data_IF_508819193595
#
_entry.id   IF_508819193595
#
_cell.length_a   1.000
_cell.length_b   1.000
_cell.length_c   1.000
_cell.angle_alpha   90.00
_cell.angle_beta   90.00
_cell.angle_gamma   90.00
#
_symmetry.space_group_name_H-M   'P 1'
#
loop_
_entity.id
_entity.type
_entity.pdbx_description
1 polymer ?
#
# COMPACT_ATOMS: atom_id res chain seq x y z
N UNK A 1 -6.36 3.72 12.27
CA UNK A 1 -8.39 3.61 12.01
C UNK A 1 -8.92 4.80 12.44
N UNK A 2 -10.09 5.00 11.54
CA UNK A 2 -10.61 6.57 11.52
C UNK A 2 -11.93 6.20 10.91
N UNK A 3 -12.86 7.25 11.29
CA UNK A 3 -14.31 7.13 10.66
C UNK A 3 -14.09 7.54 9.27
N UNK A 4 -14.64 6.93 8.35
CA UNK A 4 -14.94 8.12 6.77
C UNK A 4 -15.09 9.60 7.16
N UNK A 5 -15.11 9.90 7.63
CA UNK A 5 -15.41 11.82 8.10
C UNK A 5 -14.41 11.90 9.05
N UNK A 6 -13.36 11.45 9.25
CA UNK A 6 -11.71 12.22 9.51
C UNK A 6 -11.42 11.69 10.86
N UNK A 7 -12.88 11.53 11.69
CA UNK A 7 -12.48 11.58 13.06
C UNK A 7 -11.61 9.94 13.60
N UNK A 8 -10.32 10.25 14.19
CA UNK A 8 -9.59 9.27 14.57
C UNK A 8 -10.39 8.60 15.68
N UNK A 9 -9.93 6.98 15.42
CA UNK A 9 -10.87 5.85 16.49
C UNK A 9 -9.33 5.86 17.86
N UNK A 10 -10.14 5.61 19.06
CA UNK A 10 -8.80 5.18 19.91
C UNK A 10 -8.32 3.97 19.70
N UNK A 11 -6.71 3.53 20.06
CA UNK A 11 -6.41 2.52 19.51
C UNK A 11 -6.86 1.01 20.10
N UNK A 12 -6.81 1.20 21.68
CA UNK A 12 -7.98 -0.07 22.01
C UNK A 12 -9.08 0.31 23.04
N UNK A 13 -10.31 -0.39 22.80
CA UNK A 13 -10.94 -0.21 23.19
C UNK A 13 -12.47 -0.62 22.93
N UNK A 14 -13.76 0.28 23.31
CA UNK A 14 -14.93 -0.48 22.28
C UNK A 14 -15.64 1.60 21.94
N UNK A 15 -15.68 1.66 20.55
CA UNK A 15 -16.08 2.80 20.52
C UNK A 15 -17.43 2.40 19.63
N UNK A 16 -18.42 3.30 19.59
CA UNK A 16 -19.77 3.58 18.80
C UNK A 16 -19.42 4.06 17.55
N UNK A 17 -19.79 3.32 16.38
CA UNK A 17 -19.60 3.80 14.76
C UNK A 17 -21.37 4.00 14.85
N UNK A 18 -21.56 5.36 14.64
CA UNK A 18 -22.65 5.86 14.31
C UNK A 18 -23.56 5.67 13.08
N UNK A 19 -24.49 5.38 12.87
CA UNK A 19 -25.63 5.05 11.82
C UNK A 19 -25.31 6.32 10.81
N UNK A 20 -25.01 5.45 9.70
CA UNK A 20 -24.77 6.49 7.74
C UNK A 20 -22.95 6.85 8.27
N UNK A 21 -22.45 6.63 9.31
CA UNK A 21 -20.50 6.58 9.33
C UNK A 21 -20.46 5.14 8.64
N UNK A 22 -19.07 5.52 8.20
CA UNK A 22 -18.25 4.06 7.92
C UNK A 22 -16.89 4.51 8.41
N UNK A 23 -16.73 2.99 8.91
CA UNK A 23 -15.23 2.49 9.37
C UNK A 23 -14.01 2.19 8.32
N UNK A 24 -13.28 2.70 8.42
CA UNK A 24 -11.85 2.52 7.66
C UNK A 24 -11.01 2.31 8.53
N UNK A 25 -10.69 0.52 7.75
CA UNK A 25 -9.39 0.04 8.45
C UNK A 25 -8.48 0.07 7.46
N UNK A 26 -7.63 0.94 7.80
CA UNK A 26 -6.21 0.76 7.15
C UNK A 26 -5.54 -0.78 7.99
N UNK A 27 -5.09 -1.50 6.95
CA UNK A 27 -3.97 -2.71 7.68
C UNK A 27 -2.57 -2.28 7.61
N UNK A 28 -1.54 -2.64 8.07
CA UNK A 28 -0.29 -2.59 7.22
C UNK A 28 0.23 -3.80 6.46
N UNK A 29 1.18 -3.53 5.47
CA UNK A 29 1.57 -4.16 4.56
C UNK A 29 2.70 -4.91 5.63
N UNK A 30 3.25 -6.48 4.82
CA UNK A 30 4.72 -6.55 5.32
C UNK A 30 5.21 -5.43 4.67
N UNK A 31 7.17 -5.70 5.09
CA UNK A 31 8.45 -5.61 4.84
C UNK A 31 8.61 -5.89 3.32
N UNK A 32 9.73 -5.08 2.77
CA UNK A 32 10.34 -5.66 1.36
C UNK A 32 11.56 -6.22 1.58
N UNK A 33 12.22 -7.54 0.73
CA UNK A 33 13.53 -8.14 1.51
C UNK A 33 14.25 -7.32 -0.38
N UNK A 34 15.49 -6.91 -0.22
CA UNK A 34 16.42 -7.11 -0.89
C UNK A 34 16.20 -5.92 -2.08
N UNK A 35 16.60 -5.22 -2.99
CA UNK A 35 16.74 -4.46 -3.53
C UNK A 35 15.75 -4.44 -4.67
N UNK A 36 15.13 -3.02 -4.90
CA UNK A 36 13.60 -3.32 -5.20
C UNK A 36 13.89 -3.20 -6.85
N UNK A 37 15.10 -2.93 -7.24
CA UNK A 37 15.91 -2.81 -8.79
C UNK A 37 16.39 -4.15 -9.32
N UNK A 38 16.08 -4.93 -8.15
CA UNK A 38 16.24 -6.55 -8.95
C UNK A 38 14.88 -7.40 -9.10
N UNK A 39 13.87 -6.77 -8.82
CA UNK A 39 12.62 -7.66 -8.83
C UNK A 39 12.40 -8.05 -10.41
N UNK A 40 12.07 -9.13 -10.87
CA UNK A 40 11.77 -9.37 -12.00
C UNK A 40 10.42 -8.51 -12.54
N UNK A 41 10.89 -8.31 -13.86
CA UNK A 41 10.11 -7.53 -14.49
C UNK A 41 8.69 -7.95 -14.77
N UNK A 42 8.50 -9.45 -15.33
CA UNK A 42 7.05 -10.33 -15.45
C UNK A 42 6.84 -10.37 -14.04
N UNK A 43 7.15 -10.54 -13.26
CA UNK A 43 6.56 -10.68 -12.14
C UNK A 43 5.75 -8.84 -11.30
N UNK A 44 6.52 -7.87 -11.63
CA UNK A 44 5.92 -6.48 -11.40
C UNK A 44 4.74 -6.18 -12.22
N UNK A 45 5.12 -6.33 -13.63
CA UNK A 45 3.80 -6.93 -14.25
C UNK A 45 2.87 -7.44 -14.14
N UNK A 46 2.53 -8.34 -13.39
CA UNK A 46 1.74 -9.27 -12.60
C UNK A 46 1.18 -8.13 -11.45
N UNK A 47 2.01 -7.80 -10.71
CA UNK A 47 1.66 -7.02 -9.33
C UNK A 47 1.09 -5.83 -9.75
N UNK A 48 1.16 -4.93 -11.01
CA UNK A 48 0.51 -3.76 -11.16
C UNK A 48 -0.81 -4.42 -12.09
N UNK A 49 -0.84 -5.45 -12.46
CA UNK A 49 -2.32 -5.78 -13.55
C UNK A 49 -3.12 -6.53 -12.09
N UNK A 50 -2.72 -7.04 -11.34
CA UNK A 50 -3.23 -7.37 -9.99
C UNK A 50 -3.77 -6.04 -9.19
N UNK A 51 -3.45 -4.89 -8.92
CA UNK A 51 -3.69 -3.65 -8.57
C UNK A 51 -2.92 -3.93 -7.04
N UNK A 52 -2.02 -4.67 -6.84
CA UNK A 52 -1.19 -4.61 -5.79
C UNK A 52 -0.07 -3.60 -5.27
N UNK A 53 0.12 -2.86 -6.65
CA UNK A 53 1.06 -1.70 -7.03
C UNK A 53 0.54 -0.88 -8.28
N UNK A 54 0.89 0.42 -7.55
CA UNK A 54 0.22 1.46 -8.90
C UNK A 54 1.06 1.65 -10.25
N UNK A 55 0.86 2.02 -11.22
CA UNK A 55 1.88 1.78 -12.19
C UNK A 55 2.71 3.45 -11.70
N UNK A 56 2.24 4.21 -10.88
CA UNK A 56 3.31 5.24 -10.52
C UNK A 56 4.17 4.85 -9.48
N UNK A 57 4.34 3.87 -8.22
CA UNK A 57 5.01 3.00 -7.82
C UNK A 57 5.81 2.06 -7.84
N UNK A 58 5.23 1.48 -9.33
CA UNK A 58 6.07 0.66 -10.17
C UNK A 58 7.31 1.24 -10.83
N UNK A 59 7.60 2.65 -11.17
CA UNK A 59 8.07 3.38 -12.07
C UNK A 59 9.13 4.33 -10.96
N UNK A 60 8.92 4.43 -9.75
CA UNK A 60 9.37 5.05 -8.48
C UNK A 60 10.27 4.31 -7.69
N UNK A 61 9.70 3.28 -7.78
CA UNK A 61 10.52 2.42 -6.43
C UNK A 61 11.37 1.38 -7.42
N UNK A 62 10.70 0.25 -8.13
CA UNK A 62 11.28 -0.69 -9.25
C UNK A 62 11.95 -0.63 -10.41
N UNK A 63 12.12 0.69 -10.90
CA UNK A 63 12.70 1.63 -11.96
C UNK A 63 14.88 0.80 -11.71
N UNK A 64 15.03 -0.14 -12.39
CA UNK A 64 16.36 -0.30 -12.64
C UNK A 64 17.22 1.29 -12.38
N UNK A 65 18.24 1.43 -11.77
CA UNK A 65 19.18 2.35 -11.58
C UNK A 65 19.85 1.76 -13.06
N UNK A 66 20.03 3.12 -14.22
CA UNK A 66 20.39 2.56 -15.60
C UNK A 66 22.03 2.28 -15.58
N UNK A 67 22.24 0.84 -15.85
CA UNK A 67 23.63 0.90 -15.83
C UNK A 67 24.54 1.82 -16.25
N UNK A 68 25.06 2.59 -15.24
CA UNK A 68 26.24 3.03 -16.16
C UNK A 68 27.24 2.24 -16.85
N UNK A 69 27.90 3.05 -17.86
CA UNK A 69 28.77 2.69 -18.57
C UNK A 69 30.45 1.76 -18.09
#
# INVERSE_FOLDING_TARGET
MALAGGRALQAKGRQLVPAGERLVVHTPGGGGLGNPGERDPARLERDVRDGLVSAGQALQTYRQPSAQP
#
